data_IF_423347797758
#
_entry.id   IF_423347797758
#
_cell.length_a   1.000
_cell.length_b   1.000
_cell.length_c   1.000
_cell.angle_alpha   90.00
_cell.angle_beta   90.00
_cell.angle_gamma   90.00
#
_symmetry.space_group_name_H-M   'P 1'
#
loop_
_entity.id
_entity.type
_entity.pdbx_description
1 polymer ?
#
# COMPACT_ATOMS: atom_id res chain seq x y z
N UNK A 1 24.72 -10.19 28.01
CA UNK A 1 24.16 -10.54 26.66
C UNK A 1 22.55 -9.89 26.69
N UNK A 2 22.72 -8.06 26.19
CA UNK A 2 20.45 -8.14 26.35
C UNK A 2 20.61 -8.67 24.60
N UNK A 3 19.54 -9.37 25.07
CA UNK A 3 18.83 -9.76 23.52
C UNK A 3 18.56 -8.32 22.54
N UNK A 4 19.17 -8.46 21.86
CA UNK A 4 18.52 -7.64 20.28
C UNK A 4 17.42 -7.94 19.81
N UNK A 5 16.13 -7.18 20.63
CA UNK A 5 14.68 -7.39 19.68
C UNK A 5 15.14 -7.40 18.77
N UNK A 6 14.73 -8.25 17.88
CA UNK A 6 14.78 -8.10 15.83
C UNK A 6 13.06 -7.33 15.73
N UNK A 7 14.22 -5.93 15.55
CA UNK A 7 13.56 -4.79 15.50
C UNK A 7 13.11 -4.71 13.77
N UNK A 8 12.87 -6.24 13.24
CA UNK A 8 12.48 -6.37 11.83
C UNK A 8 11.15 -7.48 12.06
N UNK A 9 10.38 -6.85 11.23
CA UNK A 9 8.78 -7.98 10.46
C UNK A 9 9.46 -9.39 10.22
N UNK A 10 8.70 -10.25 10.02
CA UNK A 10 8.35 -11.02 9.67
C UNK A 10 7.94 -11.06 8.01
N UNK A 11 8.15 -11.82 7.26
CA UNK A 11 7.29 -11.61 5.95
C UNK A 11 5.93 -11.85 5.96
N UNK A 12 6.21 -13.16 6.66
CA UNK A 12 4.20 -13.23 7.03
C UNK A 12 3.70 -12.18 7.81
N UNK A 13 4.20 -11.42 8.52
CA UNK A 13 3.11 -9.85 9.02
C UNK A 13 2.84 -8.96 8.03
N UNK A 14 4.73 -8.46 6.88
CA UNK A 14 4.40 -7.84 5.80
C UNK A 14 3.36 -7.98 4.76
N UNK A 15 3.29 -9.89 4.35
CA UNK A 15 2.20 -10.06 3.46
C UNK A 15 0.58 -9.78 3.87
N UNK A 16 0.53 -10.18 4.90
CA UNK A 16 -0.52 -9.46 5.94
C UNK A 16 -1.30 -7.98 5.95
N UNK A 17 -0.12 -6.96 6.28
CA UNK A 17 -0.22 -5.83 5.97
C UNK A 17 -0.68 -5.44 4.56
N UNK A 18 0.11 -6.12 3.56
CA UNK A 18 0.24 -6.01 2.61
C UNK A 18 -1.65 -6.64 1.72
N UNK A 19 -1.78 -7.38 1.93
CA UNK A 19 -2.93 -8.51 1.60
C UNK A 19 -4.27 -7.46 1.83
N UNK A 20 -3.90 -6.88 3.31
CA UNK A 20 -5.20 -6.23 3.93
C UNK A 20 -5.11 -4.76 3.27
N UNK A 21 -4.14 -4.53 3.12
CA UNK A 21 -3.95 -2.81 2.08
C UNK A 21 -4.68 -3.30 0.61
N UNK A 22 -4.44 -4.41 -0.33
CA UNK A 22 -4.64 -4.63 -1.22
C UNK A 22 -6.36 -4.87 -1.54
N UNK A 23 -6.72 -6.09 -0.41
CA UNK A 23 -8.12 -5.98 -0.38
C UNK A 23 -9.27 -5.02 -0.29
N UNK A 24 -8.85 -4.05 1.19
CA UNK A 24 -9.54 -2.84 0.70
C UNK A 24 -9.51 -2.02 -0.27
N UNK A 25 -8.10 -2.00 -0.88
CA UNK A 25 -8.06 -0.88 -2.31
C UNK A 25 -8.96 -1.52 -3.51
N UNK A 26 -8.69 -2.66 -3.38
CA UNK A 26 -9.65 -3.30 -4.15
C UNK A 26 -10.88 -3.06 -4.03
N UNK A 27 -11.89 -3.65 -3.18
CA UNK A 27 -13.06 -2.55 -2.48
C UNK A 27 -13.71 -1.53 -2.68
N UNK A 28 -12.56 -0.79 -2.47
CA UNK A 28 -12.73 1.08 -2.93
C UNK A 28 -12.68 1.21 -4.65
N UNK A 29 -12.20 0.29 -5.19
CA UNK A 29 -12.11 0.54 -6.76
C UNK A 29 -13.41 -0.10 -7.44
N UNK A 30 -13.85 -1.17 -6.83
CA UNK A 30 -14.77 -1.44 -7.44
C UNK A 30 -16.39 -0.80 -6.78
N UNK A 31 -16.19 -0.12 -6.00
CA UNK A 31 -17.27 1.09 -5.51
C UNK A 31 -17.36 2.09 -6.30
N UNK A 32 -16.14 2.89 -6.73
CA UNK A 32 -15.80 3.88 -7.45
C UNK A 32 -15.97 3.96 -8.65
N UNK A 33 -15.32 3.17 -9.23
CA UNK A 33 -15.00 2.57 -10.71
C UNK A 33 -16.38 2.50 -11.28
N UNK A 34 -16.32 2.74 -12.60
CA UNK A 34 -17.41 2.38 -13.76
C UNK A 34 -16.96 1.61 -14.78
N UNK A 35 -18.02 0.90 -15.56
CA UNK A 35 -17.64 0.19 -16.85
C UNK A 35 -17.35 -1.09 -17.20
N UNK A 36 -17.22 -1.57 -18.11
CA UNK A 36 -16.96 -3.49 -18.51
C UNK A 36 -15.95 -3.73 -17.53
N UNK A 37 -14.59 -2.61 -17.79
CA UNK A 37 -13.05 -3.60 -17.06
C UNK A 37 -13.40 -2.98 -14.98
N UNK A 38 -15.03 -2.70 -14.92
CA UNK A 38 -14.66 -2.12 -13.57
C UNK A 38 -13.91 -3.49 -12.48
N UNK A 39 -14.79 -5.01 -12.62
CA UNK A 39 -13.91 -5.42 -11.54
C UNK A 39 -12.19 -6.07 -12.17
N UNK A 40 -12.09 -5.68 -13.29
CA UNK A 40 -10.24 -6.06 -13.40
C UNK A 40 -9.28 -5.06 -13.58
N UNK A 41 -9.80 -3.90 -12.92
CA UNK A 41 -9.40 -2.45 -12.56
C UNK A 41 -9.49 -2.86 -11.38
N UNK A 42 -10.57 -3.11 -10.72
CA UNK A 42 -10.34 -3.62 -9.07
C UNK A 42 -9.36 -4.54 -8.56
N UNK A 43 -9.40 -5.50 -9.26
CA UNK A 43 -8.58 -6.83 -8.88
C UNK A 43 -6.70 -6.20 -9.34
N UNK A 44 -7.02 -5.56 -10.23
CA UNK A 44 -5.38 -4.86 -10.59
C UNK A 44 -4.86 -3.53 -9.49
N UNK A 45 -5.84 -2.50 -9.22
CA UNK A 45 -5.89 -2.00 -8.60
C UNK A 45 -4.89 -2.79 -7.22
N UNK A 46 -5.86 -3.39 -6.58
CA UNK A 46 -5.37 -4.45 -5.23
C UNK A 46 -4.48 -4.70 -5.56
N UNK A 47 -3.73 -5.40 -6.19
CA UNK A 47 -2.83 -6.29 -6.33
C UNK A 47 -1.70 -5.34 -6.41
N UNK A 48 -1.83 -4.19 -7.28
CA UNK A 48 -0.55 -3.68 -7.68
C UNK A 48 -0.38 -2.75 -5.86
N UNK A 49 -1.56 -2.32 -5.26
CA UNK A 49 -1.25 -1.66 -4.02
C UNK A 49 -0.85 -2.07 -2.59
N UNK A 50 -1.19 -3.70 -3.00
CA UNK A 50 -0.39 -4.88 -2.20
C UNK A 50 1.01 -5.21 -2.39
N UNK A 51 1.06 -5.08 -3.61
CA UNK A 51 2.40 -5.38 -3.95
C UNK A 51 3.23 -4.24 -3.78
N UNK A 52 3.14 -3.27 -3.90
CA UNK A 52 3.78 -1.40 -3.98
C UNK A 52 4.14 -2.15 -2.33
N UNK A 53 2.79 -2.00 -1.21
CA UNK A 53 3.37 -2.04 0.14
C UNK A 53 4.33 -3.15 0.83
N UNK A 54 3.76 -4.36 0.14
CA UNK A 54 4.46 -5.80 0.47
C UNK A 54 5.91 -5.61 -0.09
N UNK A 55 6.49 -5.02 -1.26
CA UNK A 55 8.09 -5.14 -1.91
C UNK A 55 8.23 -3.21 -1.33
N UNK A 56 8.10 -2.59 -0.81
CA UNK A 56 8.32 -1.71 -0.11
C UNK A 56 9.03 -2.22 1.53
N UNK A 57 8.14 -2.37 1.96
CA UNK A 57 7.81 -2.77 3.49
C UNK A 57 8.80 -4.13 3.53
N UNK A 58 8.98 -5.25 3.09
CA UNK A 58 9.96 -6.15 2.66
C UNK A 58 11.46 -5.34 1.89
N UNK A 59 11.58 -4.23 1.30
CA UNK A 59 13.09 -3.87 1.00
C UNK A 59 13.24 -3.07 2.02
N UNK A 60 13.08 -2.19 2.47
CA UNK A 60 12.88 -1.36 3.67
C UNK A 60 13.12 -2.28 5.09
N UNK A 61 12.77 -3.38 5.14
CA UNK A 61 12.78 -3.92 6.80
C UNK A 61 14.40 -4.12 7.41
N UNK A 62 14.76 -3.09 7.52
CA UNK A 62 15.68 -2.94 8.46
C UNK A 62 15.92 -2.36 9.76
N UNK A 63 16.38 -2.60 10.98
CA UNK A 63 16.17 -2.02 12.42
C UNK A 63 16.17 -0.24 12.45
N UNK A 64 17.21 0.14 11.35
CA UNK A 64 17.42 1.56 11.43
C UNK A 64 16.27 2.14 11.12
N UNK A 65 15.55 1.75 10.05
CA UNK A 65 14.14 2.42 9.69
C UNK A 65 13.16 2.14 10.50
N UNK A 66 13.02 0.85 10.88
CA UNK A 66 12.01 0.95 11.92
C UNK A 66 12.06 1.48 13.03
N UNK A 67 13.05 1.85 13.17
CA UNK A 67 13.52 2.75 14.68
C UNK A 67 14.37 3.77 14.52
N UNK A 68 13.56 4.55 13.40
CA UNK A 68 14.42 5.78 13.22
C UNK A 68 14.26 6.95 14.09
N UNK A 69 13.86 6.41 14.83
CA UNK A 69 13.39 7.30 16.45
C UNK A 69 11.90 8.31 16.26
N UNK A 70 11.26 8.44 15.02
CA UNK A 70 9.77 8.87 15.24
C UNK A 70 9.05 8.68 16.02
N UNK A 71 8.36 8.89 16.86
CA UNK A 71 7.10 8.17 17.93
C UNK A 71 5.80 7.85 17.30
N UNK A 72 5.54 6.77 17.25
CA UNK A 72 4.22 6.26 16.51
C UNK A 72 4.53 6.10 14.82
N UNK A 73 5.22 6.49 14.08
CA UNK A 73 5.56 6.02 12.87
C UNK A 73 6.95 5.86 13.10
N UNK A 74 7.12 5.15 11.57
CA UNK A 74 8.43 5.35 11.00
C UNK A 74 8.86 5.72 9.35
N UNK A 75 10.05 6.37 9.10
CA UNK A 75 10.22 6.98 7.61
C UNK A 75 9.62 5.72 6.83
N UNK A 76 9.75 4.24 7.08
CA UNK A 76 8.73 3.23 6.20
C UNK A 76 7.21 3.69 6.08
N UNK A 77 6.95 3.40 7.10
CA UNK A 77 5.35 3.76 7.28
C UNK A 77 4.84 4.58 6.47
N UNK A 78 5.94 6.29 5.97
CA UNK A 78 5.80 7.69 5.30
C UNK A 78 5.84 7.18 3.68
N UNK A 79 7.04 6.25 3.14
CA UNK A 79 7.10 6.21 2.32
C UNK A 79 6.20 5.01 1.76
N UNK A 80 5.55 4.05 2.06
CA UNK A 80 4.85 3.07 1.87
C UNK A 80 2.99 3.59 0.85
N UNK A 81 3.02 4.72 1.52
CA UNK A 81 1.67 5.08 0.60
C UNK A 81 2.37 5.99 -0.29
N UNK A 82 3.36 6.78 -0.44
CA UNK A 82 3.86 6.97 -1.31
C UNK A 82 4.43 6.10 -2.95
N UNK A 83 5.05 5.52 -2.37
CA UNK A 83 5.58 4.13 -3.61
C UNK A 83 3.95 3.69 -3.86
N UNK A 84 2.86 3.36 -3.14
CA UNK A 84 1.96 2.85 -3.39
C UNK A 84 1.48 3.95 -4.31
N UNK A 85 0.80 5.86 -3.97
CA UNK A 85 0.55 6.80 -4.99
C UNK A 85 1.47 6.56 -6.59
N UNK A 86 2.43 6.40 -6.68
CA UNK A 86 3.25 6.43 -7.84
C UNK A 86 3.09 5.15 -8.31
N UNK A 87 3.37 4.12 -8.01
CA UNK A 87 2.30 2.91 -8.59
C UNK A 87 0.94 2.83 -9.68
N UNK A 88 0.31 3.44 -8.75
CA UNK A 88 -1.27 3.69 -9.11
C UNK A 88 -1.28 4.95 -10.44
N UNK A 89 -0.23 5.73 -10.28
CA UNK A 89 -0.48 6.51 -11.47
C UNK A 89 0.32 6.22 -12.50
N UNK A 90 1.24 5.55 -12.44
CA UNK A 90 2.22 4.73 -13.30
C UNK A 90 1.19 3.75 -14.05
N UNK A 91 0.43 2.68 -13.56
CA UNK A 91 -0.76 2.24 -14.15
C UNK A 91 -2.15 2.92 -14.58
N UNK A 92 -2.59 3.74 -14.09
CA UNK A 92 -3.45 4.54 -14.84
C UNK A 92 -2.99 5.16 -16.28
N UNK A 93 -1.52 5.61 -16.29
CA UNK A 93 -1.00 6.43 -17.27
C UNK A 93 -0.72 4.97 -18.15
N UNK A 94 -0.64 3.73 -18.52
CA UNK A 94 -0.48 2.47 -18.89
C UNK A 94 -1.88 2.63 -19.19
N UNK A 95 -2.80 2.24 -18.51
CA UNK A 95 -4.16 1.67 -18.93
C UNK A 95 -4.95 2.55 -18.59
N UNK A 96 -5.62 3.63 -19.87
CA UNK A 96 -6.86 4.36 -19.45
C UNK A 96 -7.77 4.01 -18.94
N UNK A 97 -8.48 4.40 -17.61
CA UNK A 97 -9.87 3.52 -17.01
C UNK A 97 -10.36 5.14 -17.34
N UNK A 98 -11.53 4.68 -17.78
CA UNK A 98 -12.72 5.16 -17.84
C UNK A 98 -12.87 6.79 -17.11
N UNK A 99 -13.87 7.25 -16.02
CA UNK A 99 -13.69 8.74 -15.13
C UNK A 99 -11.93 8.98 -14.38
N UNK A 100 -11.60 10.14 -15.28
CA UNK A 100 -10.51 10.55 -14.57
C UNK A 100 -10.25 10.71 -13.06
N UNK A 101 -11.57 11.25 -12.65
CA UNK A 101 -11.70 11.79 -11.28
C UNK A 101 -12.13 11.14 -10.41
N UNK A 102 -12.53 9.25 -10.89
CA UNK A 102 -13.00 8.67 -10.12
C UNK A 102 -11.67 7.89 -9.82
N UNK A 103 -10.73 7.37 -10.64
CA UNK A 103 -9.95 7.28 -10.69
C UNK A 103 -8.23 7.98 -9.55
N UNK A 104 -8.54 8.96 -9.28
CA UNK A 104 -7.74 10.13 -8.62
C UNK A 104 -8.51 9.55 -7.37
N UNK A 105 -10.07 9.59 -7.10
CA UNK A 105 -10.69 9.50 -5.70
C UNK A 105 -9.82 8.12 -5.08
N UNK A 106 -9.73 7.14 -6.13
CA UNK A 106 -9.40 5.92 -5.89
C UNK A 106 -8.18 5.77 -5.76
N UNK A 107 -7.03 6.18 -6.50
CA UNK A 107 -5.48 6.68 -5.52
C UNK A 107 -5.53 6.98 -4.33
N UNK A 108 -6.13 8.23 -4.12
CA UNK A 108 -6.54 9.17 -3.23
C UNK A 108 -6.69 7.93 -1.83
N UNK A 109 -7.83 7.19 -2.05
CA UNK A 109 -8.25 6.96 -0.38
C UNK A 109 -6.71 5.75 -0.49
N UNK A 110 -6.47 4.98 -1.69
CA UNK A 110 -5.55 3.59 -1.68
C UNK A 110 -4.37 4.61 -0.76
N UNK A 111 -3.56 5.63 -1.26
CA UNK A 111 -2.52 6.16 -0.27
C UNK A 111 -3.07 6.42 1.17
N UNK A 112 -4.32 7.04 1.39
CA UNK A 112 -4.91 6.88 2.69
C UNK A 112 -4.32 5.54 3.55
N UNK A 113 -5.21 4.30 3.01
CA UNK A 113 -5.77 3.09 3.20
C UNK A 113 -3.76 2.52 3.19
N UNK A 114 -3.22 2.51 2.70
CA UNK A 114 -1.81 2.30 2.62
C UNK A 114 -1.30 2.95 3.58
N UNK A 115 -1.17 3.86 4.03
CA UNK A 115 -0.70 4.82 5.20
C UNK A 115 -1.06 4.24 6.72
N UNK A 116 -2.35 3.98 6.45
CA UNK A 116 -3.23 3.70 8.07
C UNK A 116 -3.17 2.51 8.30
N UNK A 117 -3.13 1.19 7.46
CA UNK A 117 -3.13 0.12 7.53
C UNK A 117 -1.51 -0.06 7.78
N UNK A 118 -0.70 0.43 7.21
CA UNK A 118 1.09 0.43 7.67
C UNK A 118 1.14 0.51 9.23
N UNK A 119 0.59 2.19 9.38
CA UNK A 119 0.98 2.48 10.64
C UNK A 119 0.09 1.63 11.80
N UNK A 120 -0.84 1.29 11.65
CA UNK A 120 -1.96 0.38 12.87
C UNK A 120 -1.43 -1.30 12.75
N UNK A 121 -0.54 -1.59 11.72
CA UNK A 121 -0.01 -2.99 11.79
C UNK A 121 1.38 -3.34 12.07
N UNK A 122 2.05 -2.36 11.62
CA UNK A 122 3.70 -2.68 11.29
C UNK A 122 4.40 -1.69 12.57
#
# INVERSE_FOLDING_TARGET
>A
MIAVAADTFSHSHIALTAGTTGLICAGVALWLLDGERRILAGIALGVIAGSAVYLWRASANMPQLNNDGLQGYSANDWLAPVVTFVALSVYRDLIPLGNPKRFAQVRAIATIVAFAVNVITI
#
